data_IF_652316334015
#
_entry.id   IF_652316334015
#
_cell.length_a   1.000
_cell.length_b   1.000
_cell.length_c   1.000
_cell.angle_alpha   90.00
_cell.angle_beta   90.00
_cell.angle_gamma   90.00
#
_symmetry.space_group_name_H-M   'P 1'
#
loop_
_entity.id
_entity.type
_entity.pdbx_description
1 polymer ?
#
# COMPACT_ATOMS: atom_id res chain seq x y z
N UNK A 1 -1.49 10.51 22.09
CA UNK A 1 -1.36 12.05 21.35
C UNK A 1 -1.52 13.00 21.98
N UNK A 2 -2.86 12.87 22.25
CA UNK A 2 -3.68 13.91 23.35
C UNK A 2 -2.99 14.09 24.61
N UNK A 3 -2.30 13.19 25.58
CA UNK A 3 -1.74 13.43 26.53
C UNK A 3 -0.72 13.97 26.10
N UNK A 4 -0.19 14.26 25.00
CA UNK A 4 0.96 15.06 24.62
C UNK A 4 0.93 16.24 24.87
N UNK A 5 0.18 16.72 23.78
CA UNK A 5 -0.76 18.02 23.77
C UNK A 5 -1.00 18.67 24.94
N UNK A 6 -1.31 17.81 25.97
CA UNK A 6 -2.31 18.49 27.37
C UNK A 6 -0.75 18.54 28.07
N UNK A 7 0.17 17.72 27.91
CA UNK A 7 1.62 18.26 28.38
C UNK A 7 2.35 18.76 27.86
N UNK A 8 1.37 19.61 26.64
CA UNK A 8 2.55 20.86 25.77
C UNK A 8 3.67 19.95 25.01
N UNK A 9 4.03 19.33 25.15
CA UNK A 9 5.37 18.43 24.40
C UNK A 9 5.22 18.95 23.13
N UNK A 10 4.12 19.29 21.97
CA UNK A 10 4.52 19.64 21.26
C UNK A 10 4.89 21.05 20.88
N UNK A 11 4.47 22.36 21.94
CA UNK A 11 4.71 23.86 22.18
C UNK A 11 5.93 23.97 21.21
N UNK A 12 6.63 23.28 21.55
CA UNK A 12 8.13 23.68 21.28
C UNK A 12 8.60 22.94 19.90
N UNK A 13 7.84 22.39 19.47
CA UNK A 13 8.22 21.41 17.75
C UNK A 13 9.52 20.46 18.14
N UNK A 14 10.13 19.87 19.55
CA UNK A 14 10.79 18.96 19.86
C UNK A 14 10.65 17.61 19.70
N UNK A 15 9.08 17.26 19.72
CA UNK A 15 8.59 16.52 19.91
C UNK A 15 7.46 16.18 18.43
N UNK A 16 7.22 14.64 17.76
CA UNK A 16 6.06 14.43 16.94
C UNK A 16 6.20 13.24 17.24
N UNK A 17 4.74 12.27 16.27
CA UNK A 17 4.31 11.35 16.39
C UNK A 17 4.66 10.71 14.93
N UNK A 18 5.30 9.20 15.10
CA UNK A 18 5.66 8.52 13.79
C UNK A 18 4.16 7.20 14.21
N UNK A 19 3.15 7.18 13.64
CA UNK A 19 2.65 5.94 13.65
C UNK A 19 2.95 4.80 12.39
N UNK A 20 2.87 3.75 12.43
CA UNK A 20 3.20 2.67 11.16
C UNK A 20 1.91 2.22 11.36
N UNK A 21 1.56 1.86 9.97
CA UNK A 21 -0.30 0.85 9.84
C UNK A 21 0.67 0.36 8.60
N UNK A 22 0.16 -0.76 8.90
CA UNK A 22 0.25 -2.43 7.84
C UNK A 22 -0.87 -2.47 6.92
N UNK A 23 -1.87 -1.60 7.05
CA UNK A 23 -2.92 -1.23 6.30
C UNK A 23 -2.67 -0.50 4.89
N UNK A 24 -3.06 -0.85 3.70
CA UNK A 24 -2.86 0.19 2.88
C UNK A 24 -3.52 0.92 3.02
N UNK A 25 -3.16 2.36 2.34
CA UNK A 25 -3.60 3.73 2.35
C UNK A 25 -5.11 3.51 1.27
N UNK A 26 -6.17 4.05 1.74
CA UNK A 26 -7.23 4.15 1.25
C UNK A 26 -7.84 5.62 0.72
N UNK A 27 -7.25 5.97 -0.27
CA UNK A 27 -7.60 7.41 -0.85
C UNK A 27 -8.56 7.40 -1.06
N UNK A 28 -9.94 6.93 -1.20
CA UNK A 28 -11.39 7.01 -1.28
C UNK A 28 -11.96 7.55 -0.42
N UNK A 29 -11.00 7.22 1.25
CA UNK A 29 -11.91 7.33 2.54
C UNK A 29 -10.54 8.02 3.33
N UNK A 30 -9.96 9.03 2.62
CA UNK A 30 -8.65 9.55 3.82
C UNK A 30 -9.33 10.03 5.15
N UNK A 31 -10.63 10.27 5.22
CA UNK A 31 -11.02 10.34 7.14
C UNK A 31 -11.34 9.28 7.64
N UNK A 32 -11.46 8.25 7.14
CA UNK A 32 -11.48 7.26 7.88
C UNK A 32 -10.56 7.05 9.39
N UNK A 33 -9.31 7.44 8.95
CA UNK A 33 -7.65 7.39 9.98
C UNK A 33 -8.45 8.61 11.18
N UNK A 34 -9.36 9.25 11.01
CA UNK A 34 -9.04 10.06 11.56
C UNK A 34 -10.73 9.49 12.27
N UNK A 35 -11.63 8.75 11.98
CA UNK A 35 -13.08 8.12 12.80
C UNK A 35 -12.74 7.80 14.20
N UNK A 36 -13.61 7.77 14.85
CA UNK A 36 -13.36 7.33 16.67
C UNK A 36 -12.49 8.16 17.10
N UNK A 37 -11.48 8.92 16.51
CA UNK A 37 -10.30 9.35 17.56
C UNK A 37 -10.87 10.88 17.47
N UNK A 38 -11.28 11.50 16.64
CA UNK A 38 -12.38 12.70 16.70
C UNK A 38 -13.60 12.93 16.94
N UNK A 39 -14.52 11.18 17.61
CA UNK A 39 -15.96 11.42 17.65
C UNK A 39 -16.80 11.69 16.52
N UNK A 40 -17.58 10.36 16.47
CA UNK A 40 -18.40 9.99 15.11
C UNK A 40 -19.45 11.23 15.16
N UNK A 41 -19.51 12.68 15.20
CA UNK A 41 -20.45 14.01 15.49
C UNK A 41 -19.78 14.83 14.38
N UNK A 42 -19.65 15.56 13.43
CA UNK A 42 -19.63 16.66 12.44
C UNK A 42 -19.41 17.64 13.30
N UNK A 43 -20.14 17.74 14.54
CA UNK A 43 -19.77 18.92 15.21
C UNK A 43 -19.27 18.96 16.66
N UNK A 44 -18.51 17.67 17.34
CA UNK A 44 -18.02 17.10 18.58
C UNK A 44 -16.94 16.95 18.40
N UNK A 45 -15.83 17.56 17.53
CA UNK A 45 -14.63 17.01 17.52
C UNK A 45 -13.75 17.99 18.30
N UNK A 46 -13.08 17.00 19.31
CA UNK A 46 -12.31 17.32 20.35
C UNK A 46 -10.95 17.95 20.25
N UNK A 47 -11.07 19.01 20.17
CA UNK A 47 -9.94 20.54 20.11
C UNK A 47 -8.51 20.31 20.42
N UNK A 48 -8.32 19.52 21.30
CA UNK A 48 -7.08 19.29 21.97
C UNK A 48 -6.50 18.16 20.99
N UNK A 49 -7.62 16.77 20.91
CA UNK A 49 -7.14 15.64 19.69
C UNK A 49 -7.09 16.69 18.16
N UNK A 50 -7.63 17.38 17.84
CA UNK A 50 -7.20 18.13 17.13
C UNK A 50 -5.92 18.95 16.81
N UNK A 51 -5.23 19.99 17.69
CA UNK A 51 -3.90 20.20 17.79
C UNK A 51 -2.53 18.74 17.79
N UNK A 52 -3.68 17.87 18.77
CA UNK A 52 -2.63 16.81 18.61
C UNK A 52 -2.01 16.44 17.11
N UNK A 53 -2.96 15.96 16.34
CA UNK A 53 -2.87 15.48 14.89
C UNK A 53 -2.35 16.37 14.45
N UNK A 54 -1.97 18.00 14.42
CA UNK A 54 -1.01 18.72 13.68
C UNK A 54 0.68 17.50 13.48
N UNK A 55 0.89 17.02 14.90
CA UNK A 55 2.26 16.55 14.52
C UNK A 55 2.33 15.18 14.50
N UNK A 56 1.10 14.48 13.71
CA UNK A 56 1.29 13.32 13.36
C UNK A 56 0.94 13.01 11.58
N UNK A 57 2.44 12.13 11.84
CA UNK A 57 2.52 11.55 10.69
C UNK A 57 2.65 10.01 10.48
N UNK A 58 1.92 9.51 9.01
CA UNK A 58 1.83 7.94 9.40
C UNK A 58 3.05 7.38 8.16
N UNK A 59 2.76 6.38 8.17
CA UNK A 59 3.87 5.33 7.13
C UNK A 59 2.64 4.35 7.11
N UNK A 60 2.03 4.29 5.88
CA UNK A 60 1.70 3.75 5.61
C UNK A 60 1.94 2.67 4.07
N UNK A 61 1.78 1.35 3.46
CA UNK A 61 1.94 0.68 2.39
C UNK A 61 1.04 1.70 1.48
N UNK A 62 2.06 1.93 0.64
CA UNK A 62 1.86 3.01 -0.94
C UNK A 62 -0.16 2.15 -1.89
N UNK A 63 -0.60 3.20 -1.49
CA UNK A 63 -2.39 2.18 -2.65
C UNK A 63 -1.89 1.90 -4.00
N UNK A 64 -2.07 0.83 -4.18
CA UNK A 64 -2.31 0.24 -5.52
C UNK A 64 -2.32 1.34 -6.71
N UNK A 65 -1.83 0.88 -7.73
CA UNK A 65 -2.27 1.82 -8.75
C UNK A 65 -2.85 0.92 -10.21
N UNK A 66 -4.53 0.84 -10.07
CA UNK A 66 -4.79 0.54 -11.44
C UNK A 66 -5.21 -1.15 -10.85
N UNK A 67 -4.84 -1.34 -9.96
CA UNK A 67 -5.40 -3.10 -8.97
C UNK A 67 -6.89 -3.49 -9.35
N UNK A 68 -8.01 -2.23 -9.77
CA UNK A 68 -9.46 -3.01 -10.08
C UNK A 68 -9.08 -3.60 -11.37
N UNK A 69 -7.93 -3.67 -12.13
CA UNK A 69 -8.37 -4.39 -13.42
C UNK A 69 -7.87 -6.19 -13.05
N UNK A 70 -6.56 -5.81 -12.56
CA UNK A 70 -6.41 -7.16 -12.07
C UNK A 70 -7.63 -8.13 -10.70
N UNK A 71 -8.66 -7.36 -10.03
CA UNK A 71 -9.30 -7.22 -9.00
C UNK A 71 -10.68 -7.83 -10.15
N UNK A 72 -11.17 -7.26 -11.60
CA UNK A 72 -11.88 -8.02 -12.08
C UNK A 72 -11.49 -9.15 -12.43
N UNK A 73 -9.85 -9.73 -13.04
CA UNK A 73 -9.60 -10.31 -13.82
C UNK A 73 -9.42 -11.59 -12.92
N UNK A 74 -9.26 -11.68 -11.69
CA UNK A 74 -9.36 -12.63 -10.32
C UNK A 74 -11.02 -13.07 -10.07
N UNK A 75 -11.86 -11.75 -9.98
CA UNK A 75 -13.39 -12.55 -9.65
C UNK A 75 -13.79 -13.60 -11.01
N UNK A 76 -13.41 -12.82 -12.04
CA UNK A 76 -13.58 -13.54 -13.39
C UNK A 76 -13.55 -15.21 -13.40
N UNK A 77 -11.97 -14.93 -13.16
CA UNK A 77 -11.41 -16.42 -13.13
C UNK A 77 -11.35 -17.45 -12.10
N UNK A 78 -12.03 -16.90 -10.79
CA UNK A 78 -12.32 -17.70 -9.79
C UNK A 78 -13.71 -18.51 -9.98
N UNK A 79 -14.77 -17.97 -11.04
CA UNK A 79 -16.09 -18.58 -11.35
C UNK A 79 -16.07 -19.49 -12.37
N UNK A 80 -14.73 -19.45 -12.66
CA UNK A 80 -14.21 -20.32 -14.06
C UNK A 80 -13.80 -21.77 -13.44
N UNK A 81 -13.98 -22.64 -13.93
CA UNK A 81 -12.93 -24.01 -13.43
C UNK A 81 -11.48 -23.59 -13.46
N UNK A 82 -10.72 -24.60 -12.75
CA UNK A 82 -11.55 -25.65 -11.77
C UNK A 82 -11.77 -25.03 -10.66
N UNK A 83 -12.33 -23.80 -10.32
CA UNK A 83 -12.28 -22.88 -9.13
C UNK A 83 -14.14 -22.81 -9.20
N UNK A 84 -14.85 -22.70 -9.81
CA UNK A 84 -16.19 -22.54 -10.17
C UNK A 84 -16.56 -21.81 -8.68
N UNK A 85 -16.55 -20.88 -8.25
CA UNK A 85 -16.39 -20.27 -7.09
C UNK A 85 -17.48 -18.89 -7.56
N UNK A 86 -18.19 -19.02 -7.66
CA UNK A 86 -19.61 -17.86 -7.99
C UNK A 86 -19.00 -16.23 -7.05
N UNK A 87 -19.00 -15.58 -7.65
CA UNK A 87 -19.28 -14.27 -6.55
C UNK A 87 -20.48 -13.84 -6.06
N UNK A 88 -20.54 -14.07 -4.82
CA UNK A 88 -22.01 -13.83 -3.92
C UNK A 88 -21.84 -12.25 -4.38
N UNK A 89 -21.72 -11.38 -4.48
CA UNK A 89 -22.01 -9.52 -4.98
C UNK A 89 -22.45 -9.42 -6.13
N UNK A 90 -22.65 -10.72 -7.13
CA UNK A 90 -22.48 -10.36 -8.54
C UNK A 90 -24.05 -10.10 -8.67
N UNK A 91 -25.15 -10.13 -7.85
CA UNK A 91 -26.60 -9.67 -7.69
C UNK A 91 -26.81 -8.31 -7.13
N UNK A 92 -25.91 -7.89 -6.62
CA UNK A 92 -25.43 -6.43 -6.10
C UNK A 92 -25.20 -5.43 -7.45
N UNK A 93 -24.60 -6.12 -8.73
CA UNK A 93 -23.29 -5.49 -9.47
C UNK A 93 -22.09 -5.20 -8.67
N UNK A 94 -21.98 -5.74 -7.14
CA UNK A 94 -20.52 -5.75 -6.72
C UNK A 94 -19.30 -7.20 -7.19
N UNK A 95 -18.36 -6.23 -7.06
CA UNK A 95 -16.96 -7.36 -7.15
C UNK A 95 -16.11 -7.76 -5.65
N UNK A 96 -16.23 -9.08 -5.75
CA UNK A 96 -14.83 -9.20 -4.14
C UNK A 96 -14.11 -8.44 -4.21
N UNK A 97 -13.87 -7.93 -3.32
CA UNK A 97 -12.37 -6.70 -3.07
C UNK A 97 -11.44 -7.59 -3.10
N UNK A 98 -10.29 -8.02 -3.61
CA UNK A 98 -9.22 -9.15 -3.66
C UNK A 98 -8.03 -8.17 -3.23
N UNK A 99 -7.60 -8.91 -1.89
CA UNK A 99 -6.58 -8.77 -0.76
C UNK A 99 -4.98 -8.66 -1.80
N UNK A 100 -4.59 -8.03 -0.97
CA UNK A 100 -3.04 -7.32 -1.14
C UNK A 100 -1.97 -8.95 -1.85
N UNK A 101 -2.58 -9.68 -0.76
CA UNK A 101 -1.90 -11.44 -0.54
C UNK A 101 -2.10 -11.64 -2.38
N UNK A 102 -2.94 -12.02 -2.63
CA UNK A 102 -3.43 -12.38 -4.12
C UNK A 102 -2.51 -11.83 -4.94
N UNK A 103 -2.26 -10.41 -5.25
CA UNK A 103 -1.47 -9.91 -5.90
C UNK A 103 0.27 -10.24 -5.54
N UNK A 104 0.59 -10.70 -4.29
CA UNK A 104 1.97 -10.88 -4.08
C UNK A 104 2.09 -12.62 -4.67
N UNK A 105 1.35 -13.30 -4.54
CA UNK A 105 1.57 -14.23 -4.58
C UNK A 105 1.10 -14.60 -6.69
N UNK A 106 0.67 -13.80 -7.37
CA UNK A 106 1.01 -13.36 -8.55
C UNK A 106 1.97 -12.94 -8.69
N UNK A 107 2.50 -12.03 -8.57
CA UNK A 107 3.90 -11.73 -8.46
C UNK A 107 4.70 -12.70 -8.18
N UNK A 108 4.57 -13.35 -7.64
CA UNK A 108 5.75 -14.64 -7.01
C UNK A 108 6.38 -15.98 -7.88
N UNK A 109 4.90 -15.78 -8.92
CA UNK A 109 4.59 -16.97 -10.14
C UNK A 109 5.39 -16.67 -11.22
N UNK A 110 5.41 -14.76 -11.41
CA UNK A 110 6.02 -13.92 -12.65
C UNK A 110 7.57 -13.85 -12.52
N UNK A 111 8.22 -13.51 -11.28
CA UNK A 111 9.23 -13.36 -11.13
C UNK A 111 10.24 -14.57 -10.63
N UNK A 112 9.34 -15.62 -9.97
CA UNK A 112 10.06 -17.28 -10.21
C UNK A 112 10.37 -17.49 -12.06
N UNK A 113 9.25 -17.27 -12.95
CA UNK A 113 9.16 -17.65 -14.17
C UNK A 113 9.91 -17.02 -15.08
N UNK A 114 10.17 -15.56 -14.60
CA UNK A 114 11.34 -14.78 -15.50
C UNK A 114 12.85 -15.46 -14.66
N UNK A 115 13.22 -15.29 -13.54
CA UNK A 115 14.47 -16.18 -13.31
C UNK A 115 14.55 -17.35 -13.80
N UNK A 116 13.45 -18.45 -13.93
CA UNK A 116 13.51 -19.50 -14.26
C UNK A 116 14.49 -19.55 -15.81
N UNK A 117 13.40 -18.55 -16.53
CA UNK A 117 14.11 -18.44 -18.04
C UNK A 117 15.16 -18.10 -18.08
N UNK A 118 15.92 -16.71 -17.33
CA UNK A 118 17.05 -16.49 -17.42
C UNK A 118 17.91 -17.52 -17.00
N UNK A 119 17.53 -18.29 -16.33
CA UNK A 119 18.93 -19.65 -15.79
C UNK A 119 19.14 -20.51 -17.20
N UNK A 120 17.66 -20.93 -17.98
CA UNK A 120 17.46 -21.85 -18.94
C UNK A 120 18.59 -21.49 -20.10
N UNK A 121 18.14 -19.58 -20.40
CA UNK A 121 18.95 -19.26 -21.47
C UNK A 121 20.21 -19.31 -21.51
N UNK A 122 20.69 -18.96 -20.14
CA UNK A 122 21.97 -19.31 -19.69
C UNK A 122 22.84 -20.81 -19.91
N UNK A 123 21.66 -21.77 -19.94
CA UNK A 123 22.08 -23.26 -20.19
C UNK A 123 21.85 -24.34 -18.86
N UNK A 124 21.72 -23.24 -18.04
CA UNK A 124 21.75 -23.86 -16.52
C UNK A 124 20.73 -24.69 -16.47
N UNK A 125 20.31 -25.70 -15.01
CA UNK A 125 19.60 -26.71 -14.89
C UNK A 125 17.98 -26.13 -14.35
N UNK A 126 16.86 -26.39 -14.73
CA UNK A 126 15.76 -25.85 -14.25
C UNK A 126 15.57 -26.25 -12.50
N UNK A 127 16.29 -27.60 -12.16
CA UNK A 127 16.47 -27.81 -10.61
C UNK A 127 17.38 -27.56 -9.70
N UNK A 128 18.24 -26.39 -10.36
CA UNK A 128 18.67 -25.94 -9.74
C UNK A 128 18.55 -24.55 -8.87
N UNK A 129 17.34 -24.93 -8.12
CA UNK A 129 16.78 -23.60 -7.09
C UNK A 129 17.74 -22.26 -6.41
N UNK A 130 19.28 -22.89 -6.47
CA UNK A 130 19.85 -21.64 -5.74
C UNK A 130 20.10 -21.03 -7.09
N UNK A 131 20.26 -21.56 -8.00
CA UNK A 131 20.46 -20.69 -9.18
C UNK A 131 19.15 -19.56 -9.42
N UNK A 132 18.32 -20.37 -9.34
CA UNK A 132 17.17 -19.18 -9.88
C UNK A 132 16.65 -18.53 -8.58
N UNK A 133 17.01 -18.92 -7.33
CA UNK A 133 16.89 -17.73 -6.63
C UNK A 133 17.69 -16.86 -6.57
N UNK A 134 19.30 -17.36 -6.61
CA UNK A 134 20.12 -15.91 -7.41
C UNK A 134 19.55 -14.94 -8.42
N UNK A 135 19.27 -15.60 -9.43
CA UNK A 135 18.61 -14.70 -10.12
C UNK A 135 17.49 -13.44 -10.42
N UNK A 136 16.66 -14.15 -9.11
CA UNK A 136 16.00 -13.22 -9.13
C UNK A 136 16.08 -12.20 -7.78
N UNK A 137 17.75 -11.87 -6.73
CA UNK A 137 17.95 -10.71 -6.52
C UNK A 137 18.46 -10.07 -7.17
N UNK A 138 18.30 -8.12 -6.44
CA UNK A 138 18.97 -7.36 -7.24
C UNK A 138 17.95 -7.41 -8.47
N UNK A 139 16.51 -7.47 -8.53
CA UNK A 139 16.38 -7.27 -9.76
C UNK A 139 15.20 -6.48 -9.75
N UNK A 140 14.29 -5.59 -10.67
CA UNK A 140 13.20 -5.18 -10.82
C UNK A 140 12.00 -5.64 -11.04
N UNK A 141 10.80 -5.86 -10.42
CA UNK A 141 9.72 -6.44 -11.43
C UNK A 141 7.92 -5.28 -11.18
N UNK A 142 7.40 -5.22 -12.11
CA UNK A 142 6.12 -4.47 -11.96
C UNK A 142 5.16 -5.63 -11.32
N UNK A 143 4.75 -5.23 -10.07
CA UNK A 143 3.94 -5.58 -9.45
C UNK A 143 2.44 -5.53 -9.88
N UNK A 144 1.75 -6.47 -10.17
CA UNK A 144 0.03 -6.53 -9.92
C UNK A 144 -0.95 -5.52 -9.11
N UNK A 145 -0.31 -5.14 -8.13
CA UNK A 145 -0.49 -4.07 -7.62
C UNK A 145 -0.43 -2.45 -8.27
N UNK A 146 0.38 -2.86 -9.72
CA UNK A 146 0.61 -1.18 -10.61
C UNK A 146 1.73 -0.51 -10.48
N UNK A 147 2.79 -1.61 -9.59
CA UNK A 147 3.66 -0.38 -8.82
C UNK A 147 5.22 -1.15 -8.95
N UNK A 148 6.16 -0.82 -9.36
CA UNK A 148 7.47 -1.52 -9.67
C UNK A 148 7.75 -1.60 -8.00
N UNK A 149 8.37 -3.37 -7.64
CA UNK A 149 9.03 -4.02 -6.61
C UNK A 149 10.44 -3.92 -6.90
N UNK A 150 11.37 -3.65 -6.05
CA UNK A 150 12.67 -4.11 -5.87
C UNK A 150 12.65 -5.16 -5.20
N UNK A 151 13.55 -6.35 -5.44
CA UNK A 151 13.89 -7.65 -4.70
C UNK A 151 15.23 -7.35 -4.47
N UNK A 152 15.71 -7.06 -3.11
CA UNK A 152 16.94 -6.68 -2.49
C UNK A 152 17.93 -8.24 -2.81
N UNK A 153 19.29 -8.09 -2.58
CA UNK A 153 20.27 -9.17 -2.68
C UNK A 153 20.32 -10.11 -1.44
N UNK A 154 18.96 -10.07 -0.08
CA UNK A 154 19.32 -10.98 0.65
C UNK A 154 17.66 -11.90 -0.21
N UNK A 155 17.21 -11.58 -1.39
CA UNK A 155 16.12 -11.79 -1.68
C UNK A 155 14.38 -12.11 -1.43
N UNK A 156 14.60 -10.33 -0.49
CA UNK A 156 13.86 -9.69 0.08
C UNK A 156 13.09 -8.75 -0.98
N UNK A 157 11.52 -8.60 -1.09
CA UNK A 157 10.88 -7.51 -1.66
C UNK A 157 10.57 -6.45 -1.00
N UNK A 158 11.09 -5.03 -1.45
CA UNK A 158 10.93 -4.05 -0.67
C UNK A 158 9.62 -3.47 -0.82
N UNK A 159 9.17 -3.21 -0.04
CA UNK A 159 7.92 -1.92 0.17
C UNK A 159 7.75 -0.52 -0.37
N UNK A 160 6.85 0.02 -1.33
CA UNK A 160 6.71 1.19 -1.36
C UNK A 160 5.48 1.73 -0.39
N UNK A 161 6.23 3.10 0.69
CA UNK A 161 5.53 3.10 1.59
C UNK A 161 5.08 4.72 1.38
N UNK A 162 3.88 5.21 1.71
CA UNK A 162 3.11 7.03 1.79
C UNK A 162 3.16 7.13 3.03
N UNK A 163 4.10 8.50 2.86
CA UNK A 163 3.62 8.96 4.51
C UNK A 163 2.67 9.85 4.05
N UNK A 164 1.74 9.75 5.53
CA UNK A 164 -0.01 10.46 5.16
C UNK A 164 0.42 11.39 5.81
N UNK A 165 -0.43 12.44 6.37
CA UNK A 165 -0.49 13.50 7.30
C UNK A 165 -1.13 14.57 7.48
N UNK A 166 -2.04 14.79 8.16
CA UNK A 166 -3.23 15.59 8.38
C UNK A 166 -3.42 17.12 7.45
N UNK A 167 -4.21 17.23 6.50
CA UNK A 167 -4.22 17.77 5.98
C UNK A 167 -6.27 18.26 5.69
N UNK A 168 -6.78 19.64 5.97
CA UNK A 168 -8.02 19.97 5.19
C UNK A 168 -8.61 19.00 4.24
N UNK A 169 -9.91 18.71 3.99
CA UNK A 169 -10.29 18.18 2.66
C UNK A 169 -10.36 19.00 1.66
N UNK A 170 -10.22 18.86 0.22
CA UNK A 170 -10.01 19.40 -0.55
C UNK A 170 -11.34 20.27 -0.75
N UNK A 171 -11.12 21.47 -1.03
CA UNK A 171 -13.09 22.52 -1.02
C UNK A 171 -13.35 23.31 -0.21
N UNK A 172 -12.76 23.13 1.02
CA UNK A 172 -13.29 23.80 2.76
C UNK A 172 -12.39 24.63 2.64
N UNK A 173 -12.89 25.75 3.29
CA UNK A 173 -12.18 26.63 3.76
C UNK A 173 -11.50 26.37 4.77
N UNK A 174 -10.51 27.70 5.28
CA UNK A 174 -9.43 26.80 6.55
C UNK A 174 -10.41 26.51 7.95
N UNK A 175 -11.41 26.05 8.11
CA UNK A 175 -11.67 25.37 9.26
C UNK A 175 -12.76 23.94 8.86
N UNK A 176 -12.53 24.05 7.80
CA UNK A 176 -13.24 22.57 7.05
C UNK A 176 -13.13 20.85 7.80
N UNK A 177 -13.48 19.93 7.63
CA UNK A 177 -13.22 18.75 8.27
C UNK A 177 -11.69 18.25 7.54
N UNK A 178 -10.80 17.59 8.60
CA UNK A 178 -9.64 16.48 8.62
C UNK A 178 -9.79 15.49 8.22
N UNK A 179 -8.62 15.00 6.67
CA UNK A 179 -8.19 13.85 6.70
C UNK A 179 -6.61 13.43 6.77
N UNK A 180 -6.30 12.41 6.51
CA UNK A 180 -4.45 12.09 6.90
C UNK A 180 -5.01 11.74 5.15
N UNK A 181 -3.81 12.73 4.45
CA UNK A 181 -3.48 12.77 3.10
C UNK A 181 -1.88 12.56 3.02
N UNK A 182 -1.74 12.02 1.78
CA UNK A 182 -0.30 11.89 0.84
C UNK A 182 0.80 12.94 1.26
N UNK A 183 1.68 13.12 2.04
CA UNK A 183 2.24 14.21 1.95
C UNK A 183 3.91 13.88 1.30
N UNK A 184 4.49 12.61 1.04
CA UNK A 184 5.56 11.95 0.61
C UNK A 184 5.56 10.96 0.36
N UNK A 185 6.30 10.27 -0.72
CA UNK A 185 6.34 8.54 -0.81
C UNK A 185 8.01 7.89 -0.60
N UNK A 186 8.14 7.38 -0.47
CA UNK A 186 9.61 6.34 0.08
C UNK A 186 9.24 5.04 -0.66
N UNK A 187 9.55 5.52 -2.32
CA UNK A 187 9.93 4.29 -3.61
C UNK A 187 11.56 4.60 -3.27
N UNK A 188 11.92 3.25 -3.22
CA UNK A 188 13.64 3.08 -3.40
C UNK A 188 13.72 3.22 -4.86
N UNK A 189 15.03 4.37 -5.57
CA UNK A 189 15.29 4.59 -6.99
C UNK A 189 14.61 3.62 -7.69
N UNK A 190 14.10 3.77 -8.66
CA UNK A 190 14.56 3.59 -10.34
C UNK A 190 15.29 3.80 -10.77
N UNK A 191 16.40 2.78 -10.52
CA UNK A 191 17.83 3.11 -11.46
C UNK A 191 17.22 3.35 -12.69
N UNK A 192 17.72 4.28 -13.41
CA UNK A 192 17.96 4.93 -14.68
C UNK A 192 17.31 3.67 -15.77
N UNK A 193 16.92 2.56 -15.43
CA UNK A 193 16.51 1.55 -16.24
C UNK A 193 15.63 2.26 -16.89
N UNK A 194 15.32 2.80 -18.33
CA UNK A 194 14.43 2.50 -19.15
C UNK A 194 14.12 0.90 -19.68
N UNK A 195 13.60 0.53 -18.67
CA UNK A 195 12.92 -0.90 -19.00
C UNK A 195 11.34 -0.09 -19.67
N UNK A 196 10.64 -0.72 -20.47
CA UNK A 196 9.76 0.13 -21.09
C UNK A 196 8.29 0.02 -20.33
#
# INVERSE_FOLDING_TARGET
MIAMEEKKLFDKGEYFVVGVDIEQYDSENPTKYLKGLLRDLWDDVDPVAQRAYRNYIGVVPSSPVGFEHFTTLVNSYMEKPPFNFTNPLKYFGGEKRIRAEAAYLYDAVHVYAKALMEVLDAGGDPKNGTAIIDAMKGTHYKSAMGYMVYMDENGDAEGNYTLIARKNLPGTEKEGPYGLFPVGVFALRRSDSRLP
#
